data_IF_254147260684
#
_entry.id   IF_254147260684
#
_cell.length_a   1.000
_cell.length_b   1.000
_cell.length_c   1.000
_cell.angle_alpha   90.00
_cell.angle_beta   90.00
_cell.angle_gamma   90.00
#
_symmetry.space_group_name_H-M   'P 1'
#
loop_
_entity.id
_entity.type
_entity.pdbx_description
1 polymer ?
#
# COMPACT_ATOMS: atom_id res chain seq x y z
N UNK A 1 5.03 -0.91 2.53
CA UNK A 1 5.54 -1.97 2.10
C UNK A 1 7.63 -1.80 2.60
N UNK A 2 7.88 -1.04 2.21
CA UNK A 2 9.71 -1.14 2.81
C UNK A 2 10.14 -1.23 4.36
N UNK A 3 9.15 -0.32 5.43
CA UNK A 3 8.85 -0.55 7.03
C UNK A 3 8.79 -1.99 7.16
N UNK A 4 7.51 -2.77 6.89
CA UNK A 4 7.31 -4.19 6.98
C UNK A 4 8.24 -5.02 6.65
N UNK A 5 8.69 -4.76 5.31
CA UNK A 5 10.06 -5.81 4.39
C UNK A 5 11.65 -5.74 5.84
N UNK A 6 11.65 -4.72 6.34
CA UNK A 6 12.76 -4.56 6.94
C UNK A 6 12.44 -5.03 8.77
N UNK A 7 11.44 -4.91 9.23
CA UNK A 7 11.01 -5.80 10.43
C UNK A 7 10.63 -7.07 10.04
N UNK A 8 10.14 -7.68 8.81
CA UNK A 8 10.36 -8.82 8.67
C UNK A 8 11.72 -9.60 8.29
N UNK A 9 12.26 -9.05 8.23
CA UNK A 9 13.76 -9.27 8.05
C UNK A 9 13.81 -9.74 6.44
N UNK A 10 13.27 -8.97 5.59
CA UNK A 10 13.25 -9.30 3.94
C UNK A 10 14.15 -8.67 3.21
N UNK A 11 14.96 -8.63 2.33
CA UNK A 11 15.15 -7.97 0.97
C UNK A 11 14.23 -7.20 0.21
N UNK A 12 14.00 -6.39 0.04
CA UNK A 12 12.91 -5.11 -0.95
C UNK A 12 13.94 -4.57 -2.08
N UNK A 13 13.68 -5.00 -3.43
CA UNK A 13 13.75 -4.28 -4.50
C UNK A 13 12.55 -3.36 -4.87
N UNK A 14 13.37 -2.19 -4.52
CA UNK A 14 12.06 -0.87 -4.85
C UNK A 14 12.26 -0.26 -5.96
N UNK A 15 11.37 0.66 -6.79
CA UNK A 15 11.43 1.58 -7.81
C UNK A 15 10.08 1.89 -7.83
N UNK A 16 10.24 3.30 -8.62
CA UNK A 16 9.33 4.29 -8.89
C UNK A 16 9.70 5.27 -9.81
N UNK A 17 8.33 5.31 -10.36
CA UNK A 17 8.26 5.59 -11.69
C UNK A 17 7.48 7.46 -11.91
N UNK A 18 7.65 8.46 -11.96
CA UNK A 18 7.02 10.08 -12.36
C UNK A 18 7.48 10.48 -13.26
N UNK A 19 6.75 10.76 -14.20
CA UNK A 19 6.82 11.52 -15.59
C UNK A 19 7.77 10.89 -16.57
N UNK A 20 8.77 11.61 -16.81
CA UNK A 20 9.92 10.91 -17.42
C UNK A 20 10.78 10.07 -16.32
N UNK A 21 11.06 10.34 -15.31
CA UNK A 21 11.91 10.16 -14.48
C UNK A 21 11.80 8.66 -13.68
N UNK A 22 12.53 7.97 -13.25
CA UNK A 22 12.60 6.56 -12.63
C UNK A 22 13.82 6.52 -11.22
N UNK A 23 13.58 5.69 -10.52
CA UNK A 23 14.23 5.12 -9.61
C UNK A 23 14.30 4.08 -8.86
N UNK A 24 15.23 2.93 -8.67
CA UNK A 24 15.51 1.89 -8.60
C UNK A 24 16.32 1.50 -7.18
N UNK A 25 16.19 0.91 -6.24
CA UNK A 25 17.19 0.50 -5.01
C UNK A 25 16.90 -1.13 -4.59
N UNK A 26 17.65 -1.47 -3.81
CA UNK A 26 17.92 -2.60 -3.10
C UNK A 26 18.04 -2.32 -2.15
N UNK A 27 17.13 -2.41 -0.97
CA UNK A 27 17.10 -2.14 0.58
C UNK A 27 17.01 -3.49 1.34
N UNK A 28 18.22 -4.06 1.99
CA UNK A 28 18.92 -5.26 3.10
C UNK A 28 18.11 -4.86 4.58
N UNK A 29 17.77 -5.83 5.17
CA UNK A 29 17.14 -6.11 6.61
C UNK A 29 18.02 -4.84 6.83
N UNK A 30 19.57 -5.15 7.40
CA UNK A 30 20.10 -4.79 7.96
C UNK A 30 21.04 -3.42 6.99
N UNK A 31 20.74 -3.27 5.68
CA UNK A 31 21.17 -2.10 5.14
C UNK A 31 20.59 -0.71 5.30
N UNK A 32 20.96 0.18 4.18
CA UNK A 32 20.14 1.37 3.86
C UNK A 32 18.60 1.06 3.64
N UNK A 33 17.75 1.99 3.86
CA UNK A 33 16.64 1.70 3.88
C UNK A 33 15.95 3.20 3.22
N UNK A 34 14.43 3.06 2.92
CA UNK A 34 13.74 3.92 2.01
C UNK A 34 13.84 5.21 2.92
N UNK A 35 13.39 5.27 3.98
CA UNK A 35 13.41 6.53 5.19
C UNK A 35 14.60 6.90 5.32
N UNK A 36 16.01 6.29 4.96
CA UNK A 36 17.41 6.90 4.95
C UNK A 36 17.29 7.84 3.76
N UNK A 37 16.70 7.47 2.51
CA UNK A 37 16.94 8.71 1.44
C UNK A 37 15.50 9.82 1.66
N UNK A 38 14.68 9.00 2.10
CA UNK A 38 13.15 9.75 1.97
C UNK A 38 12.43 9.66 3.44
N UNK A 39 13.33 10.55 4.45
CA UNK A 39 13.20 10.65 5.97
C UNK A 39 11.42 10.79 5.73
N UNK A 40 10.63 11.75 4.99
CA UNK A 40 9.35 12.42 5.54
C UNK A 40 8.67 11.75 4.37
N UNK A 41 7.36 10.88 4.21
CA UNK A 41 7.12 10.60 3.18
C UNK A 41 5.84 11.74 2.54
N UNK A 42 5.68 12.51 1.41
CA UNK A 42 4.98 13.78 1.14
C UNK A 42 3.71 13.24 1.14
N UNK A 43 2.98 14.57 2.17
CA UNK A 43 1.85 13.96 1.84
C UNK A 43 0.94 14.51 1.16
N UNK A 44 1.20 14.90 -0.14
CA UNK A 44 0.77 14.81 -1.41
C UNK A 44 1.76 14.51 -2.28
N UNK A 45 1.45 13.21 -3.02
CA UNK A 45 2.15 13.51 -4.34
C UNK A 45 1.27 13.23 -5.64
N UNK A 46 1.68 13.65 -6.28
CA UNK A 46 0.68 13.59 -8.03
C UNK A 46 0.50 12.09 -8.40
N UNK A 47 -0.76 11.71 -8.76
CA UNK A 47 -1.11 10.42 -8.89
C UNK A 47 -0.49 10.56 -10.99
N UNK A 48 -0.02 9.05 -10.76
CA UNK A 48 0.48 8.88 -12.14
C UNK A 48 -0.59 9.38 -13.17
N UNK A 49 -1.93 9.25 -12.93
CA UNK A 49 -3.15 9.84 -14.00
C UNK A 49 -2.70 11.26 -13.94
N UNK A 50 -2.78 11.62 -13.01
CA UNK A 50 -2.41 13.62 -13.04
C UNK A 50 -0.94 14.09 -14.13
N UNK A 51 0.37 13.59 -13.62
CA UNK A 51 1.49 13.85 -13.77
C UNK A 51 1.71 13.14 -15.06
N UNK A 52 1.19 11.93 -15.49
CA UNK A 52 1.60 11.17 -16.59
C UNK A 52 2.87 10.38 -16.47
N UNK A 53 3.08 8.66 -16.89
CA UNK A 53 4.28 8.53 -16.85
C UNK A 53 4.38 8.15 -18.25
N UNK A 54 5.42 8.35 -18.72
CA UNK A 54 6.29 7.49 -20.55
C UNK A 54 6.36 6.22 -19.73
N UNK A 55 5.60 5.50 -20.55
CA UNK A 55 5.58 3.62 -20.12
C UNK A 55 7.17 2.78 -20.61
N UNK A 56 7.81 3.78 -21.85
CA UNK A 56 9.14 3.13 -21.78
C UNK A 56 10.19 3.56 -20.09
N UNK A 57 9.76 4.34 -19.37
CA UNK A 57 10.56 4.49 -18.62
C UNK A 57 9.95 3.63 -17.30
N UNK A 58 8.67 3.02 -17.59
CA UNK A 58 8.35 2.32 -16.58
C UNK A 58 9.36 0.70 -17.05
N UNK A 59 8.92 0.66 -18.01
CA UNK A 59 10.09 -0.61 -18.54
C UNK A 59 11.69 -1.02 -18.67
N UNK A 60 12.18 0.28 -19.00
CA UNK A 60 13.65 0.54 -18.00
C UNK A 60 13.60 0.23 -16.42
N UNK A 61 12.88 0.87 -15.76
CA UNK A 61 12.56 0.57 -13.96
C UNK A 61 12.34 -0.88 -13.48
N UNK A 62 11.47 -1.39 -14.58
CA UNK A 62 11.61 -2.73 -14.38
C UNK A 62 12.49 -3.65 -14.87
N UNK A 63 12.67 -3.83 -15.76
CA UNK A 63 14.33 -4.53 -16.11
C UNK A 63 15.15 -4.11 -14.98
N UNK A 64 15.42 -2.52 -14.58
CA UNK A 64 16.66 -2.45 -13.53
C UNK A 64 15.97 -3.25 -12.43
N UNK A 65 15.20 -3.30 -11.86
CA UNK A 65 14.49 -3.82 -10.41
C UNK A 65 14.63 -5.49 -10.30
N UNK A 66 14.60 -6.00 -12.10
CA UNK A 66 14.61 -7.50 -12.43
C UNK A 66 15.95 -8.06 -12.04
N UNK A 67 17.01 -7.28 -12.94
CA UNK A 67 18.04 -7.24 -12.62
C UNK A 67 18.78 -7.31 -11.07
N UNK A 68 18.52 -6.46 -10.08
CA UNK A 68 19.25 -6.68 -9.37
C UNK A 68 18.40 -7.64 -8.60
N UNK A 69 17.00 -8.23 -8.37
CA UNK A 69 16.41 -9.15 -7.88
C UNK A 69 17.37 -10.58 -8.33
N UNK A 70 17.60 -10.22 -9.49
CA UNK A 70 18.42 -11.88 -10.18
C UNK A 70 19.97 -11.90 -10.00
N UNK A 71 20.83 -10.71 -9.52
CA UNK A 71 22.11 -10.63 -9.15
C UNK A 71 21.42 -10.75 -7.82
N UNK A 72 20.77 -10.82 -6.68
CA UNK A 72 20.50 -11.03 -5.47
C UNK A 72 20.65 -12.91 -5.38
N UNK A 73 19.30 -13.19 -5.67
CA UNK A 73 19.33 -14.38 -5.94
C UNK A 73 20.58 -15.32 -6.64
N UNK A 74 21.46 -14.85 -7.12
CA UNK A 74 22.31 -15.39 -7.71
C UNK A 74 23.76 -15.15 -7.06
N UNK A 75 23.67 -14.54 -5.82
CA UNK A 75 25.06 -13.91 -5.00
C UNK A 75 25.90 -13.52 -5.46
N UNK A 76 24.96 -12.21 -6.74
CA UNK A 76 26.07 -11.36 -7.13
C UNK A 76 26.47 -10.20 -6.89
N UNK A 77 27.19 -9.54 -7.01
CA UNK A 77 27.41 -7.82 -6.23
C UNK A 77 25.90 -7.06 -6.78
N UNK A 78 25.09 -6.57 -5.73
CA UNK A 78 24.01 -5.88 -6.38
C UNK A 78 24.48 -4.54 -6.19
N UNK A 79 23.25 -3.43 -5.85
CA UNK A 79 23.06 -1.88 -5.89
C UNK A 79 22.67 -1.63 -4.42
N UNK A 80 22.59 -2.49 -3.66
CA UNK A 80 22.53 -2.30 -2.53
C UNK A 80 23.17 -1.20 -1.76
N UNK A 81 22.38 0.00 -1.13
CA UNK A 81 22.76 0.78 -0.34
C UNK A 81 23.32 2.28 -1.15
N UNK A 82 22.64 1.39 -2.72
CA UNK A 82 22.50 2.40 -3.71
C UNK A 82 21.15 3.48 -4.05
N UNK A 83 21.09 4.29 -4.50
CA UNK A 83 20.00 5.04 -5.34
C UNK A 83 20.27 5.16 -6.93
N UNK A 84 20.17 4.84 -7.65
CA UNK A 84 20.08 4.47 -9.24
C UNK A 84 18.60 4.98 -9.72
N UNK A 85 18.91 6.08 -10.37
CA UNK A 85 17.75 7.19 -11.29
C UNK A 85 18.25 7.23 -13.05
N UNK A 86 17.01 6.93 -12.96
CA UNK A 86 16.76 6.99 -14.61
C UNK A 86 16.08 8.46 -15.03
N UNK A 87 16.34 8.87 -15.71
CA UNK A 87 16.08 9.92 -16.50
C UNK A 87 15.55 9.76 -18.00
N UNK A 88 14.99 9.73 -18.67
CA UNK A 88 14.56 9.48 -20.22
C UNK A 88 15.07 10.49 -20.76
N UNK A 89 14.64 11.47 -20.72
CA UNK A 89 14.50 13.28 -21.46
C UNK A 89 16.53 12.78 -22.27
N UNK A 90 17.13 12.73 -20.96
CA UNK A 90 18.75 12.72 -21.10
C UNK A 90 19.21 11.22 -21.29
N UNK A 91 18.76 10.62 -21.34
CA UNK A 91 18.88 8.91 -21.21
C UNK A 91 20.37 8.26 -20.40
N UNK A 92 19.84 9.23 -19.06
CA UNK A 92 21.22 9.07 -18.02
C UNK A 92 20.73 7.87 -16.96
N UNK A 93 21.74 7.43 -16.47
CA UNK A 93 21.30 7.13 -15.41
C UNK A 93 22.46 7.29 -14.32
N UNK A 94 22.14 8.12 -13.25
CA UNK A 94 23.00 8.43 -11.65
C UNK A 94 22.88 7.77 -10.52
N UNK A 95 23.91 7.40 -9.92
CA UNK A 95 23.86 6.63 -8.47
C UNK A 95 24.22 7.39 -7.54
N UNK A 96 23.31 7.34 -6.01
CA UNK A 96 23.49 8.26 -5.24
C UNK A 96 23.91 7.05 -4.19
N UNK A 97 24.73 7.08 -3.52
CA UNK A 97 24.97 6.42 -1.95
C UNK A 97 23.55 6.53 -0.97
N UNK A 98 23.48 5.40 -0.54
CA UNK A 98 22.22 5.54 1.04
C UNK A 98 23.24 5.11 1.70
N UNK A 99 23.02 5.82 3.16
CA UNK A 99 23.80 5.52 3.80
C UNK A 99 22.90 4.89 5.17
N UNK A 100 23.26 4.58 5.65
CA UNK A 100 22.15 3.99 6.72
C UNK A 100 22.12 5.01 8.28
N UNK A 101 20.93 5.26 8.66
CA UNK A 101 20.57 6.24 10.26
C UNK A 101 20.52 5.22 10.65
N UNK A 102 21.41 5.03 11.78
CA UNK A 102 21.21 4.11 13.42
C UNK A 102 20.46 4.74 14.00
N UNK A 103 19.66 5.83 14.02
CA UNK A 103 18.74 6.71 14.27
C UNK A 103 17.05 6.74 13.64
N UNK A 104 17.18 5.65 12.69
CA UNK A 104 15.57 5.48 12.08
C UNK A 104 15.13 4.62 12.67
N UNK A 105 13.95 5.32 13.02
CA UNK A 105 12.66 4.89 14.02
C UNK A 105 12.01 4.18 12.36
N UNK A 106 11.30 3.02 12.41
CA UNK A 106 10.80 2.35 11.40
C UNK A 106 9.55 1.94 12.49
N UNK A 107 8.56 2.73 11.87
CA UNK A 107 6.62 2.95 12.79
C UNK A 107 6.24 1.96 12.46
N UNK A 108 6.47 0.12 12.03
CA UNK A 108 6.17 -0.84 11.57
C UNK A 108 6.02 -1.75 12.95
N UNK A 109 4.97 -2.44 13.42
CA UNK A 109 4.56 -3.42 14.72
C UNK A 109 4.08 -4.33 14.17
N UNK A 110 4.49 -5.33 13.16
CA UNK A 110 3.90 -6.04 12.69
C UNK A 110 3.64 -7.48 13.76
N UNK A 111 3.78 -7.16 15.15
CA UNK A 111 3.11 -8.20 15.60
C UNK A 111 1.72 -7.68 15.79
N UNK A 112 1.38 -6.46 15.99
CA UNK A 112 0.10 -6.00 15.82
C UNK A 112 -0.91 -6.19 14.69
N UNK A 113 -0.06 -7.08 13.76
CA UNK A 113 -0.70 -7.30 12.45
C UNK A 113 -1.04 -8.80 12.29
N UNK A 114 -1.99 -9.14 13.72
CA UNK A 114 -3.16 -10.18 13.28
C UNK A 114 -4.17 -10.54 12.32
N UNK A 115 -3.58 -11.36 11.40
CA UNK A 115 -4.33 -11.83 10.25
C UNK A 115 -5.79 -11.45 10.16
N UNK A 116 -6.32 -10.50 9.34
CA UNK A 116 -8.13 -10.62 9.80
C UNK A 116 -8.48 -11.66 9.27
N UNK A 117 -9.51 -12.39 10.67
CA UNK A 117 -10.48 -12.81 10.28
C UNK A 117 -11.67 -13.49 8.96
N UNK A 118 -11.99 -11.85 8.97
CA UNK A 118 -12.75 -11.52 7.42
C UNK A 118 -12.35 -10.64 6.92
N UNK A 119 -12.43 -10.76 5.80
CA UNK A 119 -12.29 -9.84 4.36
C UNK A 119 -13.85 -9.05 4.02
N UNK A 120 -13.55 -7.97 3.68
CA UNK A 120 -14.70 -6.79 3.71
C UNK A 120 -14.74 -6.19 2.06
N UNK A 121 -14.86 -6.22 1.43
CA UNK A 121 -14.93 -5.55 -0.21
C UNK A 121 -15.60 -4.42 -0.32
N UNK A 122 -15.33 -2.93 0.08
CA UNK A 122 -16.12 -2.09 -0.19
C UNK A 122 -15.87 -1.32 -1.26
N UNK A 123 -15.24 -2.16 -2.55
CA UNK A 123 -15.42 -2.00 -4.04
C UNK A 123 -17.30 -1.81 -4.46
N UNK A 124 -17.50 -1.18 -5.70
CA UNK A 124 -18.47 -1.35 -6.30
C UNK A 124 -18.78 -2.71 -6.98
N UNK A 125 -20.11 -2.60 -7.15
CA UNK A 125 -20.79 -4.03 -7.50
C UNK A 125 -19.81 -4.16 -9.01
N UNK A 126 -19.87 -3.58 -9.68
CA UNK A 126 -19.18 -3.76 -11.05
C UNK A 126 -18.10 -4.06 -10.97
N UNK A 127 -17.17 -3.60 -10.30
CA UNK A 127 -15.54 -3.54 -9.82
C UNK A 127 -15.15 -5.47 -9.25
N UNK A 128 -16.26 -5.57 -8.78
CA UNK A 128 -16.41 -6.99 -7.77
C UNK A 128 -16.40 -8.27 -8.88
N UNK A 129 -17.33 -7.90 -9.43
CA UNK A 129 -18.21 -8.74 -11.09
C UNK A 129 -16.93 -8.83 -11.87
N UNK A 130 -16.31 -7.89 -12.17
CA UNK A 130 -15.23 -7.85 -13.34
C UNK A 130 -13.88 -8.68 -12.71
N UNK A 131 -13.40 -8.97 -11.31
CA UNK A 131 -12.15 -9.29 -10.75
C UNK A 131 -12.82 -9.45 -9.34
N UNK A 132 -13.06 -10.33 -8.92
CA UNK A 132 -12.87 -11.16 -7.34
C UNK A 132 -11.59 -11.48 -6.70
N UNK A 133 -10.97 -10.27 -5.98
CA UNK A 133 -9.99 -10.34 -5.29
C UNK A 133 -9.28 -11.19 -3.90
N UNK A 134 -10.63 -11.31 -3.73
CA UNK A 134 -10.68 -12.54 -2.55
C UNK A 134 -12.31 -13.49 -2.46
N UNK A 135 -11.78 -14.48 -2.72
CA UNK A 135 -13.05 -15.30 -2.45
C UNK A 135 -13.46 -15.35 -1.01
N UNK A 136 -14.86 -15.75 -1.09
CA UNK A 136 -15.34 -15.36 0.43
C UNK A 136 -15.61 -13.79 0.89
N UNK A 137 -15.19 -13.02 0.78
CA UNK A 137 -14.79 -12.18 1.37
C UNK A 137 -16.81 -11.36 1.34
N UNK A 138 -17.02 -10.63 2.21
CA UNK A 138 -18.34 -9.83 2.52
C UNK A 138 -18.12 -8.52 1.65
N UNK A 139 -18.99 -8.24 1.32
CA UNK A 139 -19.23 -7.11 0.23
C UNK A 139 -20.61 -6.09 0.91
N UNK A 140 -19.68 -4.93 0.38
CA UNK A 140 -20.62 -3.85 1.16
C UNK A 140 -20.18 -2.90 0.17
N UNK A 141 -20.93 -2.07 -0.92
CA UNK A 141 -20.34 -1.13 -1.52
C UNK A 141 -20.62 0.21 -1.12
N UNK A 142 -19.13 1.08 -1.00
CA UNK A 142 -19.55 2.19 -0.07
C UNK A 142 -20.49 3.49 -0.73
N UNK A 143 -20.83 3.16 -2.13
CA UNK A 143 -21.97 3.84 -2.56
C UNK A 143 -23.65 3.66 -1.73
N UNK A 144 -23.51 2.48 -1.10
CA UNK A 144 -24.31 2.41 -0.02
C UNK A 144 -24.68 3.32 1.27
N UNK A 145 -23.88 3.23 1.78
CA UNK A 145 -23.00 3.74 2.58
C UNK A 145 -22.78 5.87 2.29
N UNK A 146 -23.04 6.20 1.41
CA UNK A 146 -22.72 7.32 0.98
C UNK A 146 -24.04 8.10 0.32
N UNK A 147 -24.21 9.58 0.98
CA UNK A 147 -25.14 10.15 0.25
C UNK A 147 -25.10 10.91 -0.88
N UNK A 148 -25.75 11.66 -1.45
CA UNK A 148 -26.12 12.43 -2.97
C UNK A 148 -24.83 12.83 -3.46
N UNK A 149 -24.33 13.55 -2.56
CA UNK A 149 -23.20 14.26 -2.99
C UNK A 149 -21.55 13.07 -2.93
N UNK A 150 -22.03 11.71 -2.46
CA UNK A 150 -20.90 11.12 -1.85
C UNK A 150 -20.18 11.20 -0.97
N UNK A 151 -20.80 11.67 0.25
CA UNK A 151 -19.78 11.81 1.42
C UNK A 151 -20.72 10.72 2.27
N UNK A 152 -20.05 9.94 2.91
CA UNK A 152 -20.40 8.77 4.22
C UNK A 152 -21.25 9.24 4.52
N UNK A 153 -22.34 8.51 5.14
CA UNK A 153 -23.57 8.68 6.04
C UNK A 153 -22.79 8.67 7.33
N UNK A 154 -23.14 9.19 8.34
CA UNK A 154 -22.91 9.60 9.80
C UNK A 154 -23.24 8.09 10.43
N UNK A 155 -22.57 7.60 11.28
CA UNK A 155 -22.50 6.54 12.45
C UNK A 155 -24.25 5.96 12.79
N UNK A 156 -25.07 7.26 13.06
CA UNK A 156 -26.40 7.03 13.69
C UNK A 156 -26.94 6.54 12.32
N UNK A 157 -26.70 6.94 11.10
CA UNK A 157 -27.94 7.02 9.82
C UNK A 157 -27.35 5.60 9.08
N UNK A 158 -26.60 5.16 9.41
CA UNK A 158 -26.05 3.88 8.51
C UNK A 158 -27.08 2.93 8.25
N UNK A 159 -27.40 2.11 6.94
CA UNK A 159 -27.97 1.47 6.65
C UNK A 159 -28.28 -0.22 7.65
N UNK A 160 -29.48 -0.49 7.87
CA UNK A 160 -30.08 -1.76 8.52
C UNK A 160 -28.71 -3.22 8.28
N UNK A 161 -28.38 -3.31 6.89
CA UNK A 161 -27.09 -4.16 6.75
C UNK A 161 -25.91 -4.08 7.17
N UNK A 162 -25.36 -3.00 6.99
CA UNK A 162 -24.22 -2.75 7.56
C UNK A 162 -23.88 -3.15 9.68
N UNK A 163 -25.31 -2.75 10.03
CA UNK A 163 -24.87 -3.26 11.52
C UNK A 163 -25.64 -4.70 11.41
N UNK A 164 -26.05 -5.23 10.39
CA UNK A 164 -26.35 -6.83 10.30
C UNK A 164 -25.14 -7.41 9.82
N UNK A 165 -23.97 -7.06 9.33
CA UNK A 165 -22.69 -7.53 9.12
C UNK A 165 -22.10 -6.94 10.25
N UNK A 166 -22.08 -6.56 10.62
CA UNK A 166 -20.85 -6.10 12.05
C UNK A 166 -21.86 -6.94 13.17
N UNK A 167 -22.82 -7.85 13.40
CA UNK A 167 -23.30 -8.54 14.25
C UNK A 167 -22.94 -9.96 13.84
N UNK A 168 -23.10 -10.21 12.41
CA UNK A 168 -22.62 -11.19 12.03
C UNK A 168 -20.96 -11.94 12.23
N UNK A 169 -20.15 -10.50 12.10
CA UNK A 169 -18.74 -11.01 12.73
C UNK A 169 -18.40 -10.36 13.88
N UNK A 170 -19.13 -10.31 14.92
CA UNK A 170 -18.85 -9.53 15.93
C UNK A 170 -17.72 -10.70 16.62
N UNK A 171 -17.06 -9.74 17.39
CA UNK A 171 -15.38 -9.75 17.91
C UNK A 171 -14.34 -10.65 17.06
N UNK A 172 -14.83 -10.53 16.27
CA UNK A 172 -13.67 -10.47 14.91
C UNK A 172 -12.61 -9.61 14.18
N UNK A 173 -11.73 -9.66 13.84
CA UNK A 173 -10.93 -8.92 12.91
C UNK A 173 -11.10 -8.51 11.71
N UNK A 174 -11.88 -7.72 11.49
CA UNK A 174 -11.99 -7.19 9.64
C UNK A 174 -11.30 -6.42 9.01
N UNK A 175 -10.51 -7.20 8.06
CA UNK A 175 -9.68 -6.78 6.83
C UNK A 175 -10.67 -6.01 5.81
N UNK A 176 -10.87 -4.33 5.65
CA UNK A 176 -11.62 -3.69 4.61
C UNK A 176 -10.86 -3.30 3.49
N UNK A 177 -10.82 -3.80 2.13
CA UNK A 177 -10.21 -3.52 1.10
C UNK A 177 -11.04 -2.90 -0.21
N UNK A 178 -10.30 -2.17 -0.91
CA UNK A 178 -10.94 -1.74 -1.71
C UNK A 178 -10.00 -2.12 -3.36
N UNK A 179 -10.05 -1.19 -4.17
CA UNK A 179 -8.82 -1.11 -5.56
C UNK A 179 -7.98 -0.75 -5.00
N UNK A 180 -7.63 0.03 -4.34
CA UNK A 180 -6.02 1.24 -4.20
C UNK A 180 -5.48 1.71 -2.52
N UNK A 181 -7.01 1.20 -1.82
CA UNK A 181 -6.87 1.46 -0.34
C UNK A 181 -7.94 2.64 0.40
N UNK A 182 -7.92 3.84 -0.19
CA UNK A 182 -8.13 5.05 -0.14
C UNK A 182 -9.60 4.84 0.38
N UNK A 183 -10.71 4.21 -0.25
CA UNK A 183 -11.96 4.01 0.04
C UNK A 183 -11.82 2.87 1.25
N UNK A 184 -11.23 2.02 1.29
CA UNK A 184 -11.19 0.93 2.48
C UNK A 184 -10.62 2.60 3.84
N UNK A 185 -9.99 2.87 3.84
CA UNK A 185 -9.32 4.03 4.95
C UNK A 185 -10.46 5.24 5.33
N UNK A 186 -11.41 5.62 4.57
CA UNK A 186 -12.37 6.28 4.52
C UNK A 186 -13.33 5.38 5.13
N UNK A 187 -13.97 4.05 4.98
CA UNK A 187 -14.92 3.02 5.67
C UNK A 187 -14.03 3.04 7.04
N UNK A 188 -12.73 3.02 7.20
CA UNK A 188 -12.68 2.07 8.35
C UNK A 188 -12.43 3.76 9.93
N UNK A 189 -11.85 4.79 8.60
CA UNK A 189 -12.04 5.91 9.57
C UNK A 189 -13.89 6.57 10.27
N UNK A 190 -14.53 6.02 9.32
CA UNK A 190 -16.23 6.58 9.17
C UNK A 190 -16.23 5.53 10.56
N UNK A 191 -16.26 4.31 10.55
CA UNK A 191 -16.99 3.40 10.87
C UNK A 191 -16.46 2.61 12.20
N UNK A 192 -15.13 2.75 12.90
CA UNK A 192 -14.40 2.25 13.70
C UNK A 192 -15.05 1.75 14.88
N UNK A 193 -15.63 3.19 15.58
CA UNK A 193 -16.22 3.10 16.40
C UNK A 193 -17.46 2.71 16.56
N UNK A 194 -18.59 2.52 15.36
CA UNK A 194 -19.97 1.93 15.70
C UNK A 194 -18.95 0.23 15.69
N UNK A 195 -18.46 -0.13 14.37
CA UNK A 195 -17.70 -1.52 14.56
C UNK A 195 -17.31 -1.90 16.11
N UNK A 196 -16.70 -1.03 16.70
CA UNK A 196 -16.30 -1.13 18.15
C UNK A 196 -17.49 -1.74 19.25
N UNK A 197 -18.59 -1.54 19.17
CA UNK A 197 -19.78 -1.65 19.94
C UNK A 197 -20.44 -2.88 19.52
N UNK A 198 -19.81 -3.65 18.61
CA UNK A 198 -19.65 -4.92 18.34
C UNK A 198 -18.45 -5.85 18.63
N UNK A 199 -17.52 -5.05 19.12
CA UNK A 199 -16.61 -5.97 19.42
C UNK A 199 -15.72 -6.20 18.05
N UNK A 200 -15.92 -5.63 16.70
CA UNK A 200 -15.36 -6.05 15.30
C UNK A 200 -14.47 -4.39 15.81
N UNK A 201 -12.87 -5.27 15.22
CA UNK A 201 -11.62 -4.33 14.79
C UNK A 201 -11.84 -4.30 13.33
N UNK A 202 -11.82 -3.14 13.13
CA UNK A 202 -12.17 -2.72 11.22
C UNK A 202 -9.97 -2.30 11.02
N UNK A 203 -9.48 -2.68 10.14
CA UNK A 203 -8.84 -2.54 9.36
C UNK A 203 -8.25 -2.30 8.33
N UNK A 204 -7.72 -1.07 7.62
CA UNK A 204 -7.65 -0.97 6.13
C UNK A 204 -6.33 -2.11 5.82
N UNK A 205 -6.61 -2.32 4.25
CA UNK A 205 -5.64 -3.38 3.84
C UNK A 205 -5.07 -2.43 2.12
#
# INVERSE_FOLDING_TARGET
IADAAQVAGLPLVWGTVLRFGGSVSLFEPDGAHLRDIFPTIPQTVESCALAGVLGATTAVVGSLMATEVLKFVSGLPTAAGTLLTYDALSGTCTSFGAVPDPARVVPVDLSAHEVPQVLLDVREVPEREESVKHEGSLHVPLSQLSDAEGSLLPATDVPAELLSLFESVRDQRVGVFCASGARAQRFVQAYAELAGEYGVRLTAL
#
